data_IF_762066993633
#
_entry.id   IF_762066993633
#
_cell.length_a   1.000
_cell.length_b   1.000
_cell.length_c   1.000
_cell.angle_alpha   90.00
_cell.angle_beta   90.00
_cell.angle_gamma   90.00
#
_symmetry.space_group_name_H-M   'P 1'
#
loop_
_entity.id
_entity.type
_entity.pdbx_description
1 polymer ?
#
# COMPACT_ATOMS: atom_id res chain seq x y z
N UNK A 1 31.58 -21.10 -14.87
CA UNK A 1 31.81 -19.49 -14.72
C UNK A 1 30.91 -19.29 -13.52
N UNK A 2 32.03 -18.88 -12.56
CA UNK A 2 31.35 -18.00 -11.10
C UNK A 2 31.12 -16.52 -11.66
N UNK A 3 29.63 -16.28 -11.93
CA UNK A 3 29.12 -15.42 -12.37
C UNK A 3 29.31 -14.12 -10.81
N UNK A 4 29.90 -13.15 -11.15
CA UNK A 4 29.64 -11.70 -10.45
C UNK A 4 28.00 -11.65 -9.79
N UNK A 5 28.03 -11.84 -8.91
CA UNK A 5 26.45 -11.72 -8.36
C UNK A 5 25.83 -10.22 -8.62
N UNK A 6 24.77 -9.65 -9.30
CA UNK A 6 23.70 -8.58 -9.61
C UNK A 6 22.78 -8.22 -8.51
N UNK A 7 23.06 -6.94 -8.16
CA UNK A 7 22.13 -6.95 -7.62
C UNK A 7 21.50 -5.37 -7.76
N UNK A 8 19.70 -5.47 -8.43
CA UNK A 8 18.93 -4.66 -8.56
C UNK A 8 17.95 -4.74 -8.35
N UNK A 9 17.38 -3.64 -8.28
CA UNK A 9 16.07 -3.00 -7.64
C UNK A 9 14.99 -2.42 -8.11
N UNK A 10 13.68 -2.37 -8.12
CA UNK A 10 12.69 -1.55 -8.57
C UNK A 10 11.16 -2.24 -8.52
N UNK A 11 10.25 -1.29 -9.75
CA UNK A 11 9.03 -1.64 -10.07
C UNK A 11 9.48 -2.98 -10.81
N UNK A 12 7.93 -3.95 -11.10
CA UNK A 12 7.77 -4.97 -11.83
C UNK A 12 6.38 -3.96 -12.64
N UNK A 13 6.47 -3.87 -13.80
CA UNK A 13 5.07 -3.14 -14.62
C UNK A 13 5.23 -3.40 -15.89
N UNK A 14 4.03 -4.15 -16.59
CA UNK A 14 3.82 -4.21 -18.14
C UNK A 14 3.84 -3.29 -18.83
N UNK A 15 4.02 -2.62 -19.96
CA UNK A 15 3.40 -1.29 -20.70
C UNK A 15 3.91 -0.20 -20.66
N UNK A 16 5.38 0.21 -19.25
CA UNK A 16 6.06 1.04 -18.89
C UNK A 16 6.87 1.85 -20.36
N UNK A 17 6.98 2.93 -20.80
CA UNK A 17 7.87 2.70 -21.74
C UNK A 17 8.29 4.78 -21.64
N UNK A 18 9.73 4.98 -21.89
CA UNK A 18 10.32 6.30 -21.71
C UNK A 18 10.07 6.47 -23.35
N UNK A 19 10.01 8.07 -23.49
CA UNK A 19 10.16 8.61 -24.58
C UNK A 19 11.43 9.34 -25.15
N UNK A 20 11.39 10.03 -25.70
CA UNK A 20 12.49 10.67 -26.34
C UNK A 20 12.92 12.27 -25.24
N UNK A 21 11.82 12.40 -25.44
CA UNK A 21 11.87 13.59 -24.30
C UNK A 21 11.98 13.24 -22.77
N UNK A 22 12.56 12.10 -22.34
CA UNK A 22 12.40 11.44 -20.94
C UNK A 22 11.39 11.92 -20.30
N UNK A 23 9.92 11.53 -21.19
CA UNK A 23 8.58 11.62 -20.10
C UNK A 23 8.60 10.00 -19.95
N UNK A 24 7.76 9.40 -19.06
CA UNK A 24 7.46 8.04 -19.30
C UNK A 24 5.67 7.75 -19.39
N UNK A 25 5.44 6.95 -19.43
CA UNK A 25 3.89 6.54 -20.18
C UNK A 25 3.85 5.22 -19.33
N UNK A 26 2.59 4.97 -19.09
CA UNK A 26 2.28 3.90 -18.44
C UNK A 26 1.06 3.46 -19.57
N UNK A 27 0.71 2.38 -20.33
CA UNK A 27 -0.03 1.55 -20.67
C UNK A 27 -0.71 2.79 -21.98
N UNK A 28 0.41 3.48 -22.35
CA UNK A 28 -0.20 4.84 -22.93
C UNK A 28 -0.54 6.32 -22.67
N UNK A 29 -0.43 6.13 -21.43
CA UNK A 29 -1.04 7.54 -20.86
C UNK A 29 0.08 8.05 -20.11
N UNK A 30 0.36 9.51 -20.75
CA UNK A 30 1.75 10.40 -19.91
C UNK A 30 1.56 10.51 -18.38
N UNK A 31 2.53 10.31 -17.77
CA UNK A 31 2.81 10.39 -16.47
C UNK A 31 3.49 11.48 -16.27
N UNK A 32 2.59 12.87 -15.74
CA UNK A 32 2.77 14.19 -15.64
C UNK A 32 3.65 14.62 -14.13
N UNK A 33 4.14 15.31 -13.44
CA UNK A 33 4.69 16.06 -12.82
C UNK A 33 3.27 16.36 -11.75
N UNK A 34 3.18 15.93 -10.54
CA UNK A 34 2.10 16.65 -9.62
C UNK A 34 2.36 17.84 -9.56
N UNK A 35 1.40 18.97 -10.01
CA UNK A 35 1.49 20.50 -10.08
C UNK A 35 0.55 21.14 -8.64
N UNK A 36 -0.37 20.39 -8.59
CA UNK A 36 -1.09 21.18 -7.14
C UNK A 36 -1.00 20.23 -5.85
N UNK A 37 -0.24 21.40 -5.38
CA UNK A 37 0.18 20.76 -3.59
C UNK A 37 -1.03 21.42 -2.89
N UNK A 38 -2.00 22.08 -3.10
CA UNK A 38 -3.05 22.39 -2.05
C UNK A 38 -3.96 21.74 -1.93
N UNK A 39 -4.31 20.53 -2.44
CA UNK A 39 -5.04 19.66 -2.17
C UNK A 39 -4.49 18.43 -1.24
N UNK A 40 -3.34 18.47 -0.45
CA UNK A 40 -2.40 17.45 0.06
C UNK A 40 -2.70 17.94 1.75
N UNK A 41 -3.12 18.80 1.74
CA UNK A 41 -3.28 19.70 2.64
C UNK A 41 -3.90 18.76 4.15
N UNK A 42 -3.68 18.09 5.43
CA UNK A 42 -4.27 18.06 6.38
C UNK A 42 -4.15 18.66 7.71
N UNK A 43 -5.62 18.31 8.17
CA UNK A 43 -5.41 18.99 9.69
C UNK A 43 -4.87 18.27 11.33
N UNK A 44 -3.96 18.50 11.93
CA UNK A 44 -2.97 18.18 12.75
C UNK A 44 -3.20 19.11 13.74
N UNK A 45 -3.20 18.64 14.68
CA UNK A 45 -3.29 19.17 16.70
C UNK A 45 -1.71 19.40 16.71
N UNK A 46 -1.92 20.46 17.55
CA UNK A 46 -0.55 20.76 17.83
C UNK A 46 -0.87 21.55 19.67
N UNK A 47 -0.44 21.19 20.00
CA UNK A 47 -0.04 21.36 21.43
C UNK A 47 0.38 23.11 21.90
N UNK A 48 0.12 23.82 22.42
CA UNK A 48 0.32 24.69 22.90
C UNK A 48 -0.14 25.95 21.97
N UNK A 49 -0.07 25.37 20.68
CA UNK A 49 -0.49 26.71 19.93
C UNK A 49 -1.72 27.36 19.68
N UNK A 50 -1.46 28.23 18.63
CA UNK A 50 -2.57 29.19 18.28
C UNK A 50 -3.00 28.71 16.70
N UNK A 51 -4.21 29.01 16.31
CA UNK A 51 -4.79 29.13 14.93
C UNK A 51 -3.35 29.57 14.10
N UNK A 52 -2.98 29.01 13.07
CA UNK A 52 -1.95 29.66 12.01
C UNK A 52 -2.79 29.78 10.79
N UNK A 53 -4.07 29.63 10.77
CA UNK A 53 -5.24 30.22 9.77
C UNK A 53 -6.35 30.85 9.96
N UNK A 54 -7.42 30.69 9.39
CA UNK A 54 -8.64 31.32 9.51
C UNK A 54 -9.21 29.68 9.78
N UNK A 55 -8.78 28.73 9.47
CA UNK A 55 -9.33 27.49 8.94
C UNK A 55 -8.94 26.31 10.53
N UNK A 56 -8.18 26.88 11.17
CA UNK A 56 -7.78 26.84 12.43
C UNK A 56 -8.78 26.68 13.22
N UNK A 57 -8.56 25.30 14.38
CA UNK A 57 -9.55 25.64 15.87
C UNK A 57 -9.00 25.81 17.37
N UNK A 58 -9.37 26.51 17.59
CA UNK A 58 -8.64 26.60 19.09
C UNK A 58 -8.84 25.45 20.17
N UNK A 59 -8.29 24.81 20.47
CA UNK A 59 -8.32 23.71 21.74
C UNK A 59 -7.94 24.39 23.12
N UNK A 60 -9.34 24.30 23.95
CA UNK A 60 -9.48 24.40 25.57
C UNK A 60 -9.58 23.51 25.98
N UNK A 61 -8.75 23.48 27.38
CA UNK A 61 -9.01 22.86 28.83
C UNK A 61 -9.45 23.51 29.91
N UNK A 62 -10.05 23.73 30.76
CA UNK A 62 -10.86 24.79 31.78
C UNK A 62 -10.71 26.11 31.21
N UNK A 63 -11.08 26.66 29.96
CA UNK A 63 -11.23 27.84 29.50
C UNK A 63 -9.53 28.53 29.94
N UNK A 64 -8.82 27.50 29.26
CA UNK A 64 -7.08 27.89 28.71
C UNK A 64 -6.67 27.19 27.77
N UNK A 65 -5.61 27.74 27.10
CA UNK A 65 -5.09 27.48 25.69
C UNK A 65 -4.55 26.24 26.08
N UNK A 66 -4.96 25.23 25.31
CA UNK A 66 -4.43 23.59 25.40
C UNK A 66 -3.67 23.41 24.16
N UNK A 67 -3.80 24.20 23.00
CA UNK A 67 -3.34 23.86 21.56
C UNK A 67 -3.91 24.54 20.39
N UNK A 68 -4.45 24.51 19.30
CA UNK A 68 -4.97 24.23 18.48
C UNK A 68 -4.97 23.05 17.00
N UNK A 69 -5.85 22.84 16.41
CA UNK A 69 -5.58 22.46 15.30
C UNK A 69 -5.71 23.19 14.10
N UNK A 70 -4.71 22.84 13.62
CA UNK A 70 -3.71 23.47 12.29
C UNK A 70 -4.18 22.95 10.74
N UNK A 71 -4.29 23.43 9.59
CA UNK A 71 -3.97 22.67 8.41
C UNK A 71 -2.76 22.70 7.76
N UNK A 72 -1.90 21.67 7.21
CA UNK A 72 -0.82 21.72 6.75
C UNK A 72 -0.37 20.89 5.91
N UNK A 73 0.17 21.87 4.59
CA UNK A 73 0.44 20.85 3.24
C UNK A 73 1.18 19.32 3.92
N UNK A 74 0.92 17.76 3.57
CA UNK A 74 1.48 17.08 4.08
C UNK A 74 1.96 15.95 3.14
N UNK A 75 3.13 15.49 3.30
CA UNK A 75 3.62 13.98 2.13
C UNK A 75 4.40 12.92 3.37
N UNK A 76 3.63 12.31 2.67
CA UNK A 76 4.51 10.66 3.41
C UNK A 76 5.81 10.14 2.54
N UNK A 77 6.38 9.92 3.35
CA UNK A 77 8.14 9.70 2.68
C UNK A 77 8.49 8.71 3.65
N UNK A 78 8.54 7.44 2.70
CA UNK A 78 9.27 6.26 3.85
C UNK A 78 8.20 5.69 5.24
N UNK A 79 7.23 5.45 4.62
CA UNK A 79 6.26 5.45 5.73
C UNK A 79 5.72 6.10 6.89
N UNK A 80 6.68 7.60 6.71
CA UNK A 80 6.32 9.06 8.24
C UNK A 80 5.51 9.81 6.90
N UNK A 81 4.77 10.59 7.96
CA UNK A 81 4.14 11.78 7.57
C UNK A 81 4.91 12.83 7.32
N UNK A 82 5.09 13.60 7.00
CA UNK A 82 5.88 15.22 6.82
C UNK A 82 4.79 16.24 6.55
N UNK A 83 5.04 17.69 7.26
CA UNK A 83 4.17 18.52 7.42
C UNK A 83 5.07 19.68 7.39
N UNK A 84 4.41 20.70 6.38
CA UNK A 84 4.96 21.89 6.12
C UNK A 84 4.18 23.26 7.32
N UNK A 85 5.27 23.46 7.64
CA UNK A 85 4.60 24.91 8.78
C UNK A 85 5.38 26.36 8.05
N UNK A 86 4.47 27.28 7.33
CA UNK A 86 5.87 28.06 6.92
C UNK A 86 5.64 28.88 7.76
N UNK A 87 6.90 28.64 7.17
CA UNK A 87 8.59 29.84 8.19
C UNK A 87 8.70 29.42 9.35
N UNK A 88 8.68 27.73 9.73
CA UNK A 88 8.50 27.10 11.00
C UNK A 88 9.37 25.62 10.31
N UNK A 89 9.79 25.61 8.85
CA UNK A 89 10.25 24.02 8.45
C UNK A 89 9.36 23.29 8.35
N UNK A 90 9.92 21.64 8.35
CA UNK A 90 9.27 20.77 8.03
C UNK A 90 8.99 19.94 9.88
N UNK A 91 8.35 19.76 10.08
CA UNK A 91 7.77 18.69 10.98
C UNK A 91 7.62 17.27 10.74
N UNK A 92 7.12 16.00 11.33
CA UNK A 92 6.62 14.95 11.70
C UNK A 92 5.71 15.02 13.02
N UNK A 93 5.07 13.67 13.36
CA UNK A 93 4.10 14.03 14.29
C UNK A 93 3.85 12.28 14.57
N UNK A 94 4.89 12.06 15.88
CA UNK A 94 4.55 10.98 16.48
C UNK A 94 4.29 10.42 17.80
N UNK A 95 3.40 10.24 18.33
CA UNK A 95 2.49 9.91 19.13
C UNK A 95 2.08 10.99 19.85
N UNK A 96 1.36 11.77 19.23
CA UNK A 96 1.10 13.22 19.27
C UNK A 96 1.99 14.46 19.56
N UNK A 97 3.47 14.14 19.54
CA UNK A 97 4.62 14.92 19.62
C UNK A 97 5.33 15.00 18.31
N UNK A 98 5.23 16.77 17.96
CA UNK A 98 5.74 17.57 16.93
C UNK A 98 7.39 17.21 16.86
N UNK A 99 7.56 16.70 15.79
CA UNK A 99 8.96 16.24 15.94
C UNK A 99 9.52 17.44 14.62
N UNK A 100 10.40 19.04 15.11
CA UNK A 100 11.00 19.34 13.78
C UNK A 100 11.89 18.55 13.06
N UNK A 101 11.67 18.35 11.65
CA UNK A 101 13.28 17.96 11.19
C UNK A 101 13.74 18.90 9.99
N UNK A 102 15.43 18.62 10.20
CA UNK A 102 16.36 19.48 9.44
C UNK A 102 16.73 19.23 8.12
N UNK A 103 16.69 17.52 8.31
CA UNK A 103 16.91 16.88 7.10
C UNK A 103 16.42 16.96 5.79
N UNK A 104 14.67 17.48 5.74
CA UNK A 104 14.45 17.32 4.96
C UNK A 104 13.87 18.52 4.56
N UNK A 105 13.79 18.87 3.42
CA UNK A 105 13.34 20.57 2.66
C UNK A 105 11.96 21.11 2.61
N UNK A 106 11.52 22.02 3.19
CA UNK A 106 10.18 22.14 2.55
C UNK A 106 9.94 21.45 1.04
N UNK A 107 11.02 21.79 0.04
CA UNK A 107 10.95 21.64 -0.94
C UNK A 107 10.93 20.01 -1.56
N UNK A 108 11.16 19.47 -0.66
CA UNK A 108 11.10 17.97 -0.77
C UNK A 108 9.76 16.99 -0.85
N UNK A 109 8.89 17.89 0.41
CA UNK A 109 7.97 18.18 0.69
C UNK A 109 7.33 18.38 -0.67
N UNK A 110 7.03 19.78 -1.26
CA UNK A 110 6.01 20.22 -1.95
C UNK A 110 6.46 19.40 -3.38
N UNK A 111 7.78 18.83 -4.02
CA UNK A 111 7.86 18.42 -4.98
C UNK A 111 7.76 17.40 -5.55
N UNK A 112 6.28 16.41 -5.27
CA UNK A 112 5.91 15.55 -5.43
C UNK A 112 6.60 14.45 -7.07
N UNK A 113 7.39 13.82 -6.78
CA UNK A 113 8.50 12.95 -8.04
C UNK A 113 8.06 11.75 -8.16
N UNK A 114 7.39 11.45 -6.83
CA UNK A 114 7.10 9.92 -6.42
C UNK A 114 6.34 9.00 -7.56
N UNK A 115 5.55 9.69 -8.46
CA UNK A 115 4.85 8.97 -9.46
C UNK A 115 5.31 8.63 -10.58
N UNK A 116 6.79 9.82 -10.99
CA UNK A 116 7.69 9.56 -12.08
C UNK A 116 8.46 8.63 -11.44
N UNK A 117 9.09 8.65 -10.57
CA UNK A 117 10.61 7.71 -9.79
C UNK A 117 9.65 6.27 -9.57
N UNK A 118 8.55 6.22 -9.34
CA UNK A 118 8.30 4.64 -9.64
C UNK A 118 8.34 4.12 -11.02
N UNK A 119 7.83 4.84 -12.25
CA UNK A 119 7.40 4.37 -13.54
C UNK A 119 9.17 4.48 -14.32
N UNK A 120 9.83 5.75 -13.51
CA UNK A 120 11.73 5.21 -13.79
C UNK A 120 12.11 4.01 -13.87
N UNK A 121 12.05 3.57 -12.10
CA UNK A 121 12.60 2.24 -11.86
C UNK A 121 11.86 1.05 -12.29
N UNK A 122 10.66 1.24 -12.37
CA UNK A 122 9.84 -0.01 -13.10
C UNK A 122 10.44 0.04 -14.78
N UNK A 123 10.57 1.39 -15.54
CA UNK A 123 11.07 1.10 -16.75
C UNK A 123 12.37 0.74 -16.91
N UNK A 124 13.44 0.78 -15.80
CA UNK A 124 15.03 0.37 -16.03
C UNK A 124 15.20 -1.17 -15.40
N UNK A 125 14.09 -1.74 -14.75
CA UNK A 125 14.07 -3.09 -14.56
C UNK A 125 13.41 -3.68 -15.56
N UNK A 126 12.29 -3.02 -16.65
CA UNK A 126 12.13 -3.71 -17.57
C UNK A 126 13.50 -3.79 -18.65
N UNK A 127 13.74 -3.12 -18.56
CA UNK A 127 15.29 -2.68 -19.73
C UNK A 127 16.36 -3.50 -19.18
N UNK A 128 17.03 -3.60 -17.89
CA UNK A 128 17.64 -4.70 -16.90
C UNK A 128 17.58 -5.93 -17.60
N UNK A 129 16.16 -6.44 -17.48
CA UNK A 129 15.75 -7.81 -17.97
C UNK A 129 15.89 -7.95 -19.12
N UNK A 130 15.77 -7.06 -20.21
CA UNK A 130 15.51 -7.24 -22.16
C UNK A 130 16.82 -7.37 -22.05
N UNK A 131 17.69 -6.83 -21.77
CA UNK A 131 19.21 -6.48 -22.18
C UNK A 131 19.62 -8.19 -21.34
N UNK A 132 19.27 -8.51 -20.72
CA UNK A 132 20.03 -9.62 -20.16
C UNK A 132 18.87 -11.54 -20.53
N UNK A 133 19.32 -12.01 -21.62
CA UNK A 133 18.30 -13.08 -22.03
C UNK A 133 18.62 -14.36 -21.43
N UNK A 134 19.60 -14.69 -20.54
CA UNK A 134 19.09 -15.11 -19.11
C UNK A 134 17.92 -15.19 -18.21
N UNK A 135 17.53 -13.85 -17.90
CA UNK A 135 16.96 -13.61 -17.24
C UNK A 135 15.20 -13.93 -17.81
N UNK A 136 15.15 -13.34 -19.11
CA UNK A 136 13.99 -13.64 -19.99
C UNK A 136 13.71 -14.80 -20.94
N UNK A 137 14.32 -15.80 -19.93
CA UNK A 137 13.93 -17.20 -20.69
C UNK A 137 14.22 -17.53 -18.99
N UNK A 138 14.00 -17.32 -17.82
CA UNK A 138 14.03 -17.76 -16.70
C UNK A 138 12.93 -18.42 -16.17
N UNK A 139 13.27 -19.82 -15.97
CA UNK A 139 11.87 -20.44 -15.69
C UNK A 139 11.90 -21.18 -14.51
N UNK A 140 10.98 -21.50 -14.09
CA UNK A 140 10.97 -22.38 -12.57
C UNK A 140 11.63 -23.61 -12.48
N UNK A 141 12.21 -24.69 -13.24
CA UNK A 141 12.79 -25.31 -13.93
C UNK A 141 14.32 -25.37 -13.75
N UNK A 142 14.75 -23.65 -13.43
CA UNK A 142 16.23 -23.11 -13.75
C UNK A 142 16.44 -23.06 -12.15
N UNK A 143 15.51 -23.51 -11.17
CA UNK A 143 15.78 -23.28 -9.44
C UNK A 143 16.74 -24.48 -9.14
N UNK A 144 17.89 -23.68 -8.34
CA UNK A 144 18.79 -24.52 -7.63
C UNK A 144 18.86 -24.35 -6.34
N UNK A 145 19.05 -25.83 -5.24
CA UNK A 145 19.19 -25.57 -4.11
C UNK A 145 21.00 -24.85 -3.75
N UNK A 146 20.96 -24.64 -2.15
CA UNK A 146 22.32 -24.53 -2.25
C UNK A 146 23.72 -25.13 -2.21
N UNK A 147 23.38 -25.99 -2.95
CA UNK A 147 24.64 -27.34 -2.89
C UNK A 147 24.23 -27.18 -5.04
N UNK A 148 23.94 -26.52 -5.92
CA UNK A 148 23.36 -26.49 -7.05
C UNK A 148 22.99 -27.47 -7.73
N UNK A 149 22.21 -28.33 -6.99
CA UNK A 149 20.86 -29.30 -7.71
C UNK A 149 19.71 -28.82 -8.06
N UNK A 150 19.34 -29.08 -9.43
CA UNK A 150 17.79 -28.70 -9.46
C UNK A 150 16.84 -29.27 -8.15
N UNK A 151 16.15 -28.26 -8.54
CA UNK A 151 14.94 -29.14 -7.25
C UNK A 151 14.10 -29.75 -8.29
N UNK A 152 13.43 -30.76 -7.78
CA UNK A 152 13.06 -31.91 -8.69
C UNK A 152 11.41 -31.27 -8.94
N UNK A 153 10.39 -31.72 -9.92
CA UNK A 153 9.48 -30.72 -10.48
C UNK A 153 8.42 -30.79 -9.80
N UNK A 154 8.24 -31.70 -8.74
CA UNK A 154 7.11 -31.30 -7.83
C UNK A 154 7.03 -30.32 -6.80
N UNK A 155 8.03 -29.54 -6.38
CA UNK A 155 8.01 -28.20 -5.68
C UNK A 155 7.13 -26.82 -6.21
N UNK A 156 6.84 -26.94 -7.65
CA UNK A 156 6.60 -25.55 -7.72
C UNK A 156 5.91 -26.11 -9.54
N UNK A 157 4.75 -25.66 -9.81
CA UNK A 157 3.80 -25.85 -11.18
C UNK A 157 4.77 -25.22 -12.35
N UNK A 158 4.79 -25.78 -13.36
CA UNK A 158 5.09 -25.19 -14.26
C UNK A 158 4.47 -24.01 -15.26
N UNK A 159 4.35 -22.70 -15.59
CA UNK A 159 4.18 -21.58 -15.84
C UNK A 159 4.70 -21.22 -17.36
N UNK A 160 5.59 -21.55 -17.75
CA UNK A 160 6.95 -21.35 -18.69
C UNK A 160 7.78 -20.30 -17.84
N UNK A 161 7.91 -19.40 -19.16
CA UNK A 161 8.97 -17.81 -18.68
C UNK A 161 8.41 -16.92 -17.39
N UNK A 162 9.26 -16.80 -16.56
CA UNK A 162 8.68 -16.32 -15.53
C UNK A 162 8.16 -14.58 -15.50
N UNK A 163 9.08 -13.86 -16.89
CA UNK A 163 8.84 -12.66 -17.33
C UNK A 163 8.44 -12.52 -18.25
N UNK A 164 7.50 -13.72 -19.01
CA UNK A 164 6.55 -13.29 -20.59
C UNK A 164 6.21 -12.00 -20.67
N UNK A 165 5.73 -11.83 -19.92
CA UNK A 165 4.29 -11.24 -19.39
C UNK A 165 5.00 -9.65 -19.52
N UNK A 166 6.10 -9.58 -19.21
CA UNK A 166 6.59 -8.14 -18.92
C UNK A 166 6.62 -7.55 -19.94
N UNK A 167 6.91 -8.04 -21.08
CA UNK A 167 6.90 -7.83 -22.70
C UNK A 167 5.93 -8.03 -23.72
N UNK A 168 4.98 -8.86 -23.28
CA UNK A 168 3.78 -9.00 -23.80
C UNK A 168 2.71 -7.86 -23.35
N UNK A 169 2.09 -6.99 -24.29
CA UNK A 169 0.83 -5.98 -24.05
C UNK A 169 -0.36 -6.40 -24.38
N UNK A 170 -0.96 -7.85 -24.89
CA UNK A 170 -1.70 -8.57 -25.65
C UNK A 170 -2.38 -8.78 -24.88
N UNK A 171 -2.82 -9.01 -23.45
CA UNK A 171 -3.81 -9.45 -22.77
C UNK A 171 -3.79 -9.31 -21.24
N UNK A 172 -2.48 -10.22 -20.94
CA UNK A 172 -2.02 -10.54 -19.59
C UNK A 172 -0.76 -9.82 -19.57
N UNK A 173 -1.34 -8.87 -18.26
CA UNK A 173 -0.03 -7.89 -17.76
C UNK A 173 0.87 -8.67 -16.74
N UNK A 174 2.43 -8.61 -16.45
CA UNK A 174 3.13 -8.94 -15.39
C UNK A 174 2.11 -9.03 -14.07
N UNK A 175 1.91 -7.62 -13.58
CA UNK A 175 1.11 -7.41 -12.35
C UNK A 175 -0.06 -7.75 -12.31
N UNK A 176 -0.83 -8.50 -12.97
CA UNK A 176 -2.03 -9.52 -13.21
C UNK A 176 -2.01 -11.04 -12.43
N UNK A 177 -3.28 -11.04 -11.51
CA UNK A 177 -3.29 -12.18 -10.49
C UNK A 177 -3.40 -13.22 -11.12
N UNK A 178 -3.38 -13.40 -12.43
CA UNK A 178 -3.35 -14.77 -13.76
C UNK A 178 -1.95 -14.74 -14.32
N UNK A 179 -0.64 -14.12 -14.19
CA UNK A 179 0.21 -13.63 -14.68
C UNK A 179 1.25 -14.79 -14.05
N UNK A 180 2.00 -15.30 -15.25
CA UNK A 180 3.34 -16.46 -14.87
C UNK A 180 3.99 -15.81 -13.53
N UNK A 181 4.55 -14.30 -13.53
CA UNK A 181 4.60 -14.05 -12.43
C UNK A 181 4.55 -14.06 -11.45
N UNK A 182 3.02 -13.49 -11.41
CA UNK A 182 2.41 -13.27 -9.84
C UNK A 182 1.73 -14.80 -9.37
N UNK A 183 1.85 -15.97 -10.04
CA UNK A 183 1.99 -17.58 -9.86
C UNK A 183 3.34 -17.59 -9.20
N UNK A 184 3.86 -17.76 -10.08
CA UNK A 184 5.73 -17.79 -9.41
C UNK A 184 5.81 -17.12 -7.81
N UNK A 185 5.60 -16.11 -7.59
CA UNK A 185 5.31 -15.22 -6.72
C UNK A 185 5.01 -15.50 -5.40
N UNK A 186 3.74 -16.06 -5.41
CA UNK A 186 2.73 -16.84 -4.81
C UNK A 186 3.31 -17.92 -4.42
N UNK A 187 3.59 -18.81 -4.91
CA UNK A 187 4.72 -20.16 -4.85
C UNK A 187 5.43 -20.15 -4.29
N UNK A 188 6.85 -18.97 -4.39
CA UNK A 188 7.83 -18.66 -3.43
C UNK A 188 7.27 -17.93 -2.37
N UNK A 189 6.35 -16.82 -2.26
CA UNK A 189 5.99 -16.79 -0.51
C UNK A 189 5.60 -18.07 0.06
N UNK A 190 4.37 -19.17 -0.34
CA UNK A 190 3.88 -20.23 0.48
C UNK A 190 5.07 -21.12 0.93
N UNK A 191 6.07 -21.55 -0.22
CA UNK A 191 7.48 -22.06 0.32
C UNK A 191 8.35 -21.80 1.44
N UNK A 192 8.17 -20.27 1.12
CA UNK A 192 9.34 -19.86 1.90
C UNK A 192 8.54 -19.92 3.87
N UNK A 193 7.03 -19.40 3.71
CA UNK A 193 6.81 -19.65 5.07
C UNK A 193 6.54 -21.05 5.26
N UNK A 194 5.95 -22.17 4.63
CA UNK A 194 5.91 -23.48 4.77
C UNK A 194 7.42 -24.24 5.73
N UNK A 195 8.41 -23.71 4.78
CA UNK A 195 9.90 -24.30 5.01
C UNK A 195 10.04 -23.46 6.27
N UNK A 196 10.23 -22.33 6.22
CA UNK A 196 9.90 -22.07 8.11
C UNK A 196 9.21 -22.30 9.19
N UNK A 197 8.18 -22.88 8.43
CA UNK A 197 7.39 -23.26 9.54
C UNK A 197 7.44 -24.87 10.40
N UNK A 198 7.96 -25.13 9.42
CA UNK A 198 8.31 -26.76 8.98
C UNK A 198 9.55 -26.82 10.07
N UNK A 199 10.37 -26.44 10.16
CA UNK A 199 11.73 -26.36 11.07
C UNK A 199 11.44 -26.10 12.18
N UNK A 200 10.63 -25.00 12.16
CA UNK A 200 9.90 -24.54 13.38
C UNK A 200 9.25 -25.66 14.89
N UNK A 201 8.15 -26.17 13.59
CA UNK A 201 7.31 -27.40 14.22
C UNK A 201 8.21 -28.77 14.47
N UNK A 202 9.75 -28.82 13.58
CA UNK A 202 10.50 -29.74 14.01
C UNK A 202 10.91 -29.80 15.21
N UNK A 203 11.59 -28.55 15.15
CA UNK A 203 12.63 -28.25 16.35
C UNK A 203 11.43 -28.23 17.66
N UNK A 204 10.51 -27.92 17.65
CA UNK A 204 9.49 -28.07 18.70
C UNK A 204 9.09 -28.95 18.66
N UNK A 205 8.67 -30.43 18.11
CA UNK A 205 8.77 -31.62 18.30
C UNK A 205 9.84 -32.39 18.89
N UNK A 206 10.93 -32.08 18.48
CA UNK A 206 12.09 -32.26 18.85
C UNK A 206 12.17 -31.88 20.81
N UNK A 207 12.56 -30.97 20.68
CA UNK A 207 11.95 -30.84 22.40
C UNK A 207 11.17 -31.35 23.35
N UNK A 208 9.74 -31.05 22.89
CA UNK A 208 8.38 -31.19 23.55
C UNK A 208 8.22 -32.34 24.38
N UNK A 209 8.00 -31.93 25.62
CA UNK A 209 7.61 -33.40 26.61
C UNK A 209 6.35 -33.79 26.62
N UNK A 210 5.11 -32.99 25.57
CA UNK A 210 3.81 -33.46 25.50
C UNK A 210 3.48 -34.38 24.91
N UNK A 211 4.17 -35.33 24.18
CA UNK A 211 3.82 -36.82 23.59
C UNK A 211 2.94 -36.45 22.29
N UNK A 212 2.86 -34.94 22.11
CA UNK A 212 1.72 -35.10 20.62
C UNK A 212 3.17 -34.44 19.86
N UNK A 213 2.65 -35.06 17.87
CA UNK A 213 3.40 -35.09 17.02
C UNK A 213 2.85 -33.65 16.63
N UNK A 214 3.22 -32.76 16.37
CA UNK A 214 2.42 -31.22 16.12
C UNK A 214 2.92 -31.25 14.75
N UNK A 215 2.10 -30.79 13.68
CA UNK A 215 2.31 -30.77 12.04
C UNK A 215 1.94 -29.99 11.59
N UNK A 216 2.61 -29.58 10.46
CA UNK A 216 2.31 -28.85 9.03
C UNK A 216 0.66 -28.38 9.04
N UNK A 217 0.18 -27.32 9.30
CA UNK A 217 -1.58 -27.31 8.83
C UNK A 217 -1.60 -26.91 7.53
N UNK A 218 -2.63 -27.61 7.13
CA UNK A 218 -3.09 -27.42 5.91
C UNK A 218 -4.33 -26.27 5.47
N UNK A 219 -3.55 -24.79 4.49
CA UNK A 219 -4.27 -23.80 4.69
C UNK A 219 -4.54 -24.08 2.73
N UNK A 220 -5.80 -23.59 2.74
CA UNK A 220 -6.29 -23.51 1.28
C UNK A 220 -6.30 -22.38 0.65
N UNK A 221 -6.39 -22.57 -0.78
CA UNK A 221 -6.08 -21.10 -1.52
C UNK A 221 -6.48 -19.84 -0.89
N UNK A 222 -7.56 -20.18 -0.50
CA UNK A 222 -8.48 -18.76 -0.41
C UNK A 222 -7.75 -18.06 1.17
N UNK A 223 -7.27 -19.52 1.92
CA UNK A 223 -6.73 -18.25 3.21
C UNK A 223 -5.20 -18.04 3.26
N UNK A 224 -4.47 -18.51 1.81
CA UNK A 224 -3.33 -17.84 0.98
C UNK A 224 -3.29 -16.76 0.79
N UNK A 225 -4.91 -16.56 0.00
CA UNK A 225 -4.51 -15.32 -0.83
C UNK A 225 -5.17 -14.12 0.59
N UNK A 226 -5.72 -14.42 1.59
CA UNK A 226 -5.85 -13.62 2.67
C UNK A 226 -4.30 -13.40 2.99
N UNK A 227 -3.38 -14.50 3.75
CA UNK A 227 -2.17 -14.30 4.02
C UNK A 227 -1.25 -13.40 2.98
N UNK A 228 -1.31 -13.61 2.09
CA UNK A 228 -0.51 -12.98 0.79
C UNK A 228 -0.57 -11.79 0.22
N UNK A 229 -2.09 -10.95 0.43
CA UNK A 229 -2.64 -9.55 0.16
C UNK A 229 -3.24 -9.05 1.33
N UNK A 230 -2.75 -9.42 2.39
CA UNK A 230 -2.86 -8.26 3.55
C UNK A 230 -1.72 -8.59 4.96
N UNK A 231 -1.37 -7.51 5.35
CA UNK A 231 -1.30 -7.79 7.28
C UNK A 231 -1.61 -8.90 7.85
N UNK A 232 -1.40 -10.07 8.62
CA UNK A 232 -2.33 -11.19 8.64
C UNK A 232 -1.57 -12.11 10.20
N UNK A 233 -2.33 -12.07 10.83
CA UNK A 233 -1.76 -12.83 11.83
C UNK A 233 -2.43 -14.47 12.04
N UNK A 234 -1.55 -15.75 11.71
CA UNK A 234 -2.37 -17.04 12.04
C UNK A 234 -2.12 -17.43 13.06
N UNK A 235 -2.85 -18.06 13.99
CA UNK A 235 -2.80 -19.08 14.98
C UNK A 235 -3.24 -20.38 14.31
N UNK A 236 -1.90 -21.31 15.25
CA UNK A 236 -1.90 -22.69 14.76
C UNK A 236 -2.91 -23.38 16.58
N UNK A 237 -3.52 -23.84 16.78
CA UNK A 237 -3.99 -24.48 17.62
C UNK A 237 -3.67 -25.99 17.73
N UNK A 238 -3.10 -26.48 18.13
CA UNK A 238 -2.30 -28.29 17.74
C UNK A 238 -2.60 -28.82 18.93
N UNK A 239 -2.68 -30.40 19.00
CA UNK A 239 -2.31 -30.79 20.49
C UNK A 239 -3.23 -31.38 21.16
N UNK A 240 -4.76 -30.42 20.87
CA UNK A 240 -5.61 -30.92 22.21
C UNK A 240 -6.00 -32.09 21.43
N UNK A 241 -6.57 -32.93 23.16
CA UNK A 241 -7.60 -34.12 22.75
C UNK A 241 -8.73 -33.50 22.96
N UNK A 242 -9.43 -33.66 22.10
CA UNK A 242 -11.01 -33.88 21.98
C UNK A 242 -11.60 -34.78 21.70
N UNK A 243 -12.83 -35.50 22.60
CA UNK A 243 -12.99 -36.75 22.40
C UNK A 243 -12.20 -38.05 21.89
N UNK A 244 -11.32 -38.35 22.63
CA UNK A 244 -10.33 -39.06 21.95
C UNK A 244 -9.34 -39.04 20.92
N UNK A 245 -9.72 -37.46 20.17
CA UNK A 245 -8.99 -37.35 18.69
C UNK A 245 -7.89 -36.48 19.03
N UNK A 246 -7.23 -36.04 18.69
CA UNK A 246 -5.96 -35.06 17.97
C UNK A 246 -6.83 -34.00 17.50
N UNK A 247 -7.32 -32.62 18.02
CA UNK A 247 -7.19 -31.71 17.49
C UNK A 247 -6.38 -30.77 16.86
N UNK A 248 -6.09 -30.46 15.71
CA UNK A 248 -5.48 -29.52 14.82
C UNK A 248 -6.12 -28.50 14.26
N UNK A 249 -6.18 -27.55 14.33
CA UNK A 249 -6.71 -26.54 13.64
C UNK A 249 -6.15 -25.00 13.82
N UNK A 250 -6.33 -23.89 12.98
CA UNK A 250 -5.86 -22.28 12.58
C UNK A 250 -6.98 -21.48 12.79
N UNK A 251 -6.48 -20.52 13.44
CA UNK A 251 -7.30 -18.64 13.03
C UNK A 251 -6.39 -18.18 12.36
N UNK A 252 -7.08 -17.23 11.41
CA UNK A 252 -6.29 -16.02 10.56
C UNK A 252 -7.16 -14.74 10.34
N UNK A 253 -6.27 -13.86 10.91
CA UNK A 253 -7.11 -12.71 11.40
C UNK A 253 -6.38 -11.69 10.43
N UNK A 254 -7.20 -11.33 9.58
CA UNK A 254 -6.49 -10.30 8.46
C UNK A 254 -6.70 -8.70 9.14
N UNK A 255 -5.71 -8.14 8.70
CA UNK A 255 -5.73 -6.27 9.44
C UNK A 255 -6.86 -5.66 7.63
N UNK A 256 -7.56 -5.53 8.07
CA UNK A 256 -7.90 -4.74 6.28
C UNK A 256 -7.57 -3.08 6.81
N UNK A 257 -7.14 -2.58 7.33
CA UNK A 257 -6.93 -1.00 7.84
C UNK A 257 -5.66 -0.63 8.36
N UNK A 258 -4.25 -0.52 7.56
CA UNK A 258 -2.71 -0.26 7.95
C UNK A 258 -2.71 0.58 6.70
N UNK A 259 -1.62 1.95 7.07
CA UNK A 259 -1.02 2.38 6.32
C UNK A 259 0.05 1.54 5.66
N UNK A 260 0.47 0.62 5.80
CA UNK A 260 1.39 -0.21 5.09
C UNK A 260 1.29 -1.07 3.78
N UNK A 261 -0.05 -1.42 3.54
CA UNK A 261 -0.48 -2.15 2.57
C UNK A 261 -1.42 -1.31 2.33
N UNK A 262 -1.81 -0.67 0.93
CA UNK A 262 -2.80 -0.19 0.72
C UNK A 262 -3.76 -1.00 -0.29
N UNK A 263 -5.26 -1.31 -0.82
CA UNK A 263 -5.94 -2.00 -1.20
C UNK A 263 -6.40 -1.05 -2.56
N UNK A 264 -6.61 -1.54 -3.52
CA UNK A 264 -7.33 -0.14 -4.73
C UNK A 264 -8.46 0.31 -4.02
N UNK A 265 -9.17 -0.29 -3.21
CA UNK A 265 -10.37 0.12 -2.01
C UNK A 265 -10.35 1.00 -1.27
N UNK A 266 -8.95 1.23 -0.66
CA UNK A 266 -8.64 2.23 -0.08
C UNK A 266 -8.38 3.54 -0.51
N UNK A 267 -8.54 3.56 -1.51
CA UNK A 267 -7.95 4.67 -2.79
C UNK A 267 -9.33 5.72 -3.01
N UNK A 268 -9.55 6.78 -2.94
CA UNK A 268 -10.50 7.64 -3.12
C UNK A 268 -9.70 8.48 -4.08
N UNK A 269 -10.94 9.12 -5.39
CA UNK A 269 -10.40 10.75 -5.73
C UNK A 269 -11.18 11.68 -5.15
N UNK A 270 -10.45 12.54 -4.93
CA UNK A 270 -11.65 13.67 -4.51
C UNK A 270 -11.65 14.83 -5.59
N UNK A 271 -12.30 15.45 -5.92
CA UNK A 271 -12.82 16.64 -6.49
C UNK A 271 -12.82 17.47 -6.00
N UNK A 272 -11.91 18.21 -6.34
CA UNK A 272 -11.53 19.51 -5.13
C UNK A 272 -12.62 20.84 -5.76
N UNK A 273 -13.13 20.85 -6.96
CA UNK A 273 -14.09 21.76 -7.10
C UNK A 273 -15.19 21.68 -6.46
N UNK A 274 -15.43 20.01 -5.99
CA UNK A 274 -17.05 19.61 -5.19
C UNK A 274 -16.75 19.47 -3.77
N UNK A 275 -15.32 19.68 -3.44
CA UNK A 275 -15.03 18.81 -2.04
C UNK A 275 -15.19 17.97 -1.52
N UNK A 276 -15.58 16.80 -2.51
CA UNK A 276 -16.64 15.52 -2.24
C UNK A 276 -15.79 14.50 -2.88
N UNK A 277 -15.56 13.27 -2.38
CA UNK A 277 -14.66 12.33 -2.78
C UNK A 277 -15.31 10.86 -3.13
N UNK A 278 -15.25 9.64 -4.07
CA UNK A 278 -15.46 8.79 -4.99
C UNK A 278 -14.87 8.29 -4.48
N UNK A 279 -15.27 6.44 -4.77
CA UNK A 279 -14.75 5.56 -5.25
C UNK A 279 -14.23 5.87 -6.60
N UNK A 280 -13.34 4.92 -6.60
CA UNK A 280 -12.38 4.96 -8.42
C UNK A 280 -13.21 4.51 -9.19
N UNK A 281 -14.22 3.52 -8.99
CA UNK A 281 -14.88 2.70 -9.88
C UNK A 281 -16.71 3.15 -10.55
N UNK A 282 -16.59 4.68 -9.39
CA UNK A 282 -17.81 5.42 -9.74
C UNK A 282 -18.14 5.84 -11.40
N UNK A 283 -19.00 5.22 -11.80
CA UNK A 283 -19.33 6.08 -13.06
C UNK A 283 -20.08 7.69 -13.18
N UNK A 284 -20.06 8.48 -12.02
CA UNK A 284 -20.35 9.48 -11.69
C UNK A 284 -19.20 10.09 -12.23
N UNK A 285 -17.82 9.91 -12.12
CA UNK A 285 -16.39 10.84 -12.09
C UNK A 285 -15.86 10.57 -13.72
N UNK A 286 -17.11 9.71 -14.61
CA UNK A 286 -16.70 10.25 -15.95
C UNK A 286 -17.78 11.25 -16.77
N UNK A 287 -18.15 11.70 -16.02
CA UNK A 287 -19.94 12.68 -16.28
C UNK A 287 -19.82 13.39 -15.56
N UNK A 288 -19.47 14.18 -15.58
CA UNK A 288 -19.30 16.07 -14.86
C UNK A 288 -18.48 16.80 -14.44
N UNK A 289 -17.12 15.54 -13.92
CA UNK A 289 -16.37 15.90 -12.96
C UNK A 289 -15.13 16.27 -14.08
N UNK A 290 -13.79 17.13 -13.69
CA UNK A 290 -12.78 17.90 -14.37
C UNK A 290 -11.80 17.00 -13.59
N UNK A 291 -11.35 16.01 -14.17
CA UNK A 291 -10.28 14.94 -13.69
C UNK A 291 -8.96 15.49 -13.97
N UNK A 292 -8.44 16.60 -14.00
CA UNK A 292 -7.36 17.29 -14.07
C UNK A 292 -6.00 17.12 -12.87
N UNK A 293 -5.15 17.03 -13.28
CA UNK A 293 -4.27 16.60 -12.28
C UNK A 293 -4.31 17.96 -10.97
N UNK A 294 -5.00 18.94 -11.45
CA UNK A 294 -4.99 20.03 -10.86
C UNK A 294 -6.51 20.08 -9.76
N UNK A 295 -7.76 19.45 -10.53
CA UNK A 295 -8.77 19.66 -9.96
C UNK A 295 -9.09 18.39 -9.32
N UNK A 296 -8.55 16.99 -9.52
CA UNK A 296 -8.44 15.38 -8.79
C UNK A 296 -7.51 15.27 -8.03
N UNK A 297 -7.69 14.50 -6.92
CA UNK A 297 -6.25 14.18 -5.84
C UNK A 297 -6.73 12.91 -5.49
N UNK A 298 -6.08 11.99 -5.24
CA UNK A 298 -5.78 10.67 -4.58
C UNK A 298 -5.61 10.68 -3.14
N UNK A 299 -6.55 10.29 -2.75
CA UNK A 299 -6.57 10.25 -0.97
C UNK A 299 -6.80 8.99 -0.50
N UNK A 300 -6.24 8.48 0.81
CA UNK A 300 -6.65 6.85 1.43
C UNK A 300 -7.64 7.31 2.48
N UNK A 301 -8.41 6.07 2.14
CA UNK A 301 -8.88 5.92 3.10
C UNK A 301 -8.78 6.24 4.72
N UNK A 302 -7.67 5.99 5.02
CA UNK A 302 -6.87 6.32 6.55
C UNK A 302 -7.09 7.60 7.06
N UNK A 303 -6.90 8.64 5.59
CA UNK A 303 -6.67 10.51 6.09
C UNK A 303 -8.47 10.59 6.33
N UNK A 304 -9.26 9.79 6.73
CA UNK A 304 -10.55 10.31 7.12
C UNK A 304 -10.98 10.02 8.23
N UNK A 305 -9.65 8.86 9.02
CA UNK A 305 -10.24 8.14 10.07
C UNK A 305 -9.60 9.05 11.39
N UNK A 306 -10.92 9.31 12.43
CA UNK A 306 -10.57 9.98 13.67
C UNK A 306 -9.78 10.43 13.98
N UNK A 307 -8.51 11.07 14.19
CA UNK A 307 -7.44 10.77 15.04
C UNK A 307 -7.76 11.30 16.58
N UNK A 308 -7.17 10.47 17.36
CA UNK A 308 -7.62 10.85 18.96
C UNK A 308 -6.11 11.70 19.41
N UNK A 309 -6.15 12.74 20.13
CA UNK A 309 -4.90 13.30 21.33
C UNK A 309 -5.02 13.70 22.49
N UNK A 310 -4.32 13.81 22.68
CA UNK A 310 -4.25 14.36 24.66
C UNK A 310 -3.63 16.08 24.49
N UNK A 311 -5.00 16.69 24.80
CA UNK A 311 -4.61 18.16 25.06
C UNK A 311 -4.22 18.37 26.69
N UNK A 312 -3.77 19.07 26.72
CA UNK A 312 -2.93 19.09 28.38
C UNK A 312 -2.63 20.57 28.72
N UNK A 313 -3.19 21.19 29.48
CA UNK A 313 -2.79 22.29 30.51
C UNK A 313 -2.01 22.21 32.20
N UNK A 314 -1.57 23.16 32.55
CA UNK A 314 -0.94 23.26 33.73
C UNK A 314 0.36 22.51 33.51
N UNK A 315 1.08 22.36 34.85
CA UNK A 315 1.90 21.99 35.36
C UNK A 315 1.89 20.22 35.66
N UNK A 316 2.90 19.30 36.07
CA UNK A 316 3.20 17.97 36.45
C UNK A 316 1.91 17.96 38.01
N UNK A 317 1.71 19.14 38.57
CA UNK A 317 1.15 18.90 40.14
C UNK A 317 -0.34 19.66 39.62
N UNK A 318 -0.62 20.56 38.33
CA UNK A 318 -1.93 20.51 38.60
C UNK A 318 -2.38 20.45 36.81
N UNK A 319 -1.59 19.00 36.52
CA UNK A 319 -2.04 18.65 35.02
C UNK A 319 -3.67 18.21 34.99
N UNK A 320 -4.39 19.59 33.99
CA UNK A 320 -5.40 18.95 33.12
C UNK A 320 -5.74 18.82 31.70
N UNK A 321 -5.75 17.26 31.86
CA UNK A 321 -6.38 15.95 30.25
C UNK A 321 -7.58 16.28 29.75
N UNK A 322 -7.75 16.58 28.36
CA UNK A 322 -8.62 16.59 27.30
C UNK A 322 -8.53 15.80 26.48
N UNK A 323 -9.28 14.36 26.36
CA UNK A 323 -9.23 13.84 25.21
C UNK A 323 -9.85 14.74 23.65
N UNK A 324 -9.38 14.78 22.72
CA UNK A 324 -9.66 15.84 21.66
C UNK A 324 -9.83 14.45 20.33
N UNK A 325 -10.98 14.67 19.44
CA UNK A 325 -10.74 14.09 18.34
C UNK A 325 -11.07 15.04 17.27
N UNK A 326 -10.21 14.71 16.06
CA UNK A 326 -10.58 15.58 14.77
C UNK A 326 -10.30 14.62 13.74
N UNK A 327 -10.75 15.18 12.31
CA UNK A 327 -10.72 14.30 11.24
C UNK A 327 -9.28 15.23 10.58
N UNK A 328 -8.13 14.57 9.52
CA UNK A 328 -7.35 14.78 9.45
C UNK A 328 -7.32 15.81 7.72
N UNK A 329 -8.53 15.20 7.23
CA UNK A 329 -9.45 15.03 6.13
C UNK A 329 -11.05 15.39 6.39
N UNK A 330 -11.86 16.90 5.91
CA UNK A 330 -13.15 16.84 6.17
C UNK A 330 -14.24 16.70 5.43
N UNK A 331 -13.50 16.44 3.76
CA UNK A 331 -13.87 16.58 2.56
C UNK A 331 -15.45 15.66 2.64
N UNK A 332 -16.55 15.82 1.69
CA UNK A 332 -17.81 14.87 1.66
C UNK A 332 -17.31 13.73 0.93
N UNK A 333 -18.11 12.55 1.49
CA UNK A 333 -18.31 11.09 1.11
C UNK A 333 -19.86 11.42 -0.08
N UNK A 334 -18.85 11.15 -0.86
CA UNK A 334 -20.39 10.86 -2.29
C UNK A 334 -21.15 10.16 -1.78
N UNK A 335 -22.66 10.41 -1.47
CA UNK A 335 -23.70 9.50 -0.80
C UNK A 335 -23.95 7.98 -1.43
N UNK A 336 -23.94 8.15 -3.07
CA UNK A 336 -24.36 7.71 -4.50
C UNK A 336 -22.64 6.51 -4.55
N UNK A 337 -21.41 6.65 -4.42
CA UNK A 337 -20.61 6.41 -4.30
C UNK A 337 -20.29 4.89 -3.11
N UNK A 338 -20.24 6.28 -1.95
CA UNK A 338 -20.10 5.30 -0.79
C UNK A 338 -21.17 4.62 -0.17
N UNK A 339 -22.24 5.13 0.25
CA UNK A 339 -23.51 4.65 0.64
C UNK A 339 -24.06 3.76 -0.24
N UNK A 340 -25.08 4.48 -0.92
CA UNK A 340 -25.81 3.61 -1.98
C UNK A 340 -24.68 2.77 -3.44
N UNK A 341 -24.40 2.22 -3.01
CA UNK A 341 -23.41 0.80 -3.63
C UNK A 341 -24.26 0.07 -4.77
N UNK A 342 -25.97 0.79 -4.86
CA UNK A 342 -26.94 0.38 -5.49
C UNK A 342 -26.39 0.76 -7.05
N UNK A 343 -25.79 1.59 -7.63
CA UNK A 343 -25.42 2.16 -8.55
C UNK A 343 -24.60 1.15 -9.29
N UNK A 344 -24.05 0.54 -8.50
CA UNK A 344 -22.81 -0.13 -9.61
C UNK A 344 -22.81 -1.52 -9.87
N UNK A 345 -23.67 -1.99 -10.90
CA UNK A 345 -24.16 -2.96 -11.33
C UNK A 345 -23.17 -3.90 -12.08
N UNK A 346 -21.81 -3.50 -11.90
CA UNK A 346 -20.66 -4.46 -11.69
C UNK A 346 -20.03 -3.94 -10.50
N UNK A 347 -19.33 -4.87 -9.73
CA UNK A 347 -18.18 -5.25 -9.25
C UNK A 347 -17.43 -5.21 -9.44
N UNK A 348 -17.10 -4.65 -10.71
CA UNK A 348 -15.90 -4.65 -11.44
C UNK A 348 -14.58 -4.34 -10.19
N UNK A 349 -13.82 -5.08 -10.54
CA UNK A 349 -11.86 -4.94 -9.29
C UNK A 349 -11.66 -3.74 -10.19
N UNK A 350 -10.94 -2.96 -9.02
CA UNK A 350 -10.23 -1.45 -9.37
C UNK A 350 -9.59 -1.71 -10.90
N UNK A 351 -8.47 -2.49 -11.03
CA UNK A 351 -7.36 -3.25 -12.09
C UNK A 351 -8.31 -3.36 -13.38
N UNK A 352 -9.72 -3.83 -12.97
CA UNK A 352 -10.36 -4.10 -13.83
C UNK A 352 -11.47 -3.34 -15.38
N UNK A 353 -11.45 -2.45 -13.92
CA UNK A 353 -12.54 -0.97 -14.14
C UNK A 353 -11.25 -0.13 -15.05
N UNK A 354 -10.50 -0.02 -14.47
CA UNK A 354 -9.37 0.72 -14.82
C UNK A 354 -8.77 0.37 -16.35
N UNK A 355 -8.76 -1.60 -16.74
CA UNK A 355 -8.71 -1.18 -18.19
C UNK A 355 -9.22 -1.04 -19.10
N UNK A 356 -10.76 -1.21 -18.49
CA UNK A 356 -12.00 -1.15 -19.75
C UNK A 356 -11.90 0.32 -20.00
N UNK A 357 -11.75 1.56 -18.80
CA UNK A 357 -11.10 2.79 -19.33
C UNK A 357 -10.31 2.98 -20.54
N UNK A 358 -9.26 2.26 -20.03
CA UNK A 358 -7.91 2.62 -21.15
C UNK A 358 -8.55 1.92 -22.29
N UNK A 359 -9.14 1.26 -22.50
CA UNK A 359 -9.13 0.49 -23.89
C UNK A 359 -10.58 1.32 -24.15
N UNK A 360 -10.99 1.86 -24.19
CA UNK A 360 -12.82 2.85 -24.50
C UNK A 360 -12.06 3.88 -24.79
N UNK A 361 -10.50 4.70 -24.54
CA UNK A 361 -10.00 6.32 -24.83
C UNK A 361 -9.37 5.62 -25.79
N UNK A 362 -8.92 4.36 -26.14
CA UNK A 362 -8.18 3.98 -27.40
C UNK A 362 -9.06 3.83 -28.72
N UNK A 363 -10.23 3.92 -28.61
CA UNK A 363 -11.17 3.88 -29.85
C UNK A 363 -12.22 4.83 -30.12
N UNK A 364 -11.78 5.91 -29.38
CA UNK A 364 -11.68 7.75 -30.26
C UNK A 364 -10.47 8.01 -30.20
#
# INVERSE_FOLDING_TARGET
MIGNPVNESGYLLTGVNKDNSNNYTYRGVEILKEESIENLKQYVYEAGATPSSGEGKIILVNNNLAGSINKYFCRKLNGVKYYIKENNGVFAVINDTIYKQSDISEDNIKNNTNAIKYYEQAYNIKKFISNNSTLQNLKVEDAVDSLGNKYTTETYYNYGKIFDELFDTTGTYIEDSNSNFNAHKLQVIKNSIESNLMVAIANYNNVSTSGVNFQMPKLQDYEWEQITQSISMITFLQGLNIGGKIYNGHAIVTNNNNEEYVSEDSIYILDNHLNTYYKITDPDLLNGHDLSAQNATGILNSDFERRTATATYGTDESKMEKTIYYYPKTEFASYNSIINDNGSSNKEDVSEYVKTLAKKRKRK
#
